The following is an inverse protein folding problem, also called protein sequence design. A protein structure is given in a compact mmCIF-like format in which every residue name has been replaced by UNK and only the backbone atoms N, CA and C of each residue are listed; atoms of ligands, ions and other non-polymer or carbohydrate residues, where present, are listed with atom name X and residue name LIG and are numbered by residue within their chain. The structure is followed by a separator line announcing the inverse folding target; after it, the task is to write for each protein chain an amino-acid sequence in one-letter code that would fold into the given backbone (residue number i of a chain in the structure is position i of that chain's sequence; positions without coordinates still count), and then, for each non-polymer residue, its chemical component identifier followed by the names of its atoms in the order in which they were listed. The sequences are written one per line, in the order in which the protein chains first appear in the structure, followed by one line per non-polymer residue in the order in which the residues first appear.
data_IF_838673962877
#
_entry.id   IF_838673962877
#
_cell.length_a   1.000
_cell.length_b   1.000
_cell.length_c   1.000
_cell.angle_alpha   90.00
_cell.angle_beta   90.00
_cell.angle_gamma   90.00
#
_symmetry.space_group_name_H-M   'P 1'
#
loop_
_entity.id
_entity.type
_entity.pdbx_description
1 polymer ?
#
# COMPACT_ATOMS: atom_id res chain seq x y z
N UNK A 1 4.58 30.79 21.07
CA UNK A 1 5.25 29.72 20.63
C UNK A 1 5.19 29.52 19.07
N UNK A 2 5.11 29.65 17.85
CA UNK A 2 4.29 28.95 17.02
C UNK A 2 5.16 27.44 16.58
N UNK A 3 4.18 26.99 16.61
CA UNK A 3 4.14 25.37 15.87
C UNK A 3 5.18 24.84 15.09
N UNK A 4 6.27 23.57 15.59
CA UNK A 4 7.19 23.51 14.88
C UNK A 4 7.12 23.25 12.85
N UNK A 5 6.41 23.04 12.55
CA UNK A 5 5.66 23.12 11.18
C UNK A 5 5.59 24.53 10.56
N UNK A 6 5.62 25.30 11.53
CA UNK A 6 5.34 26.87 10.79
C UNK A 6 6.07 27.26 9.61
N UNK A 7 5.23 27.76 8.32
CA UNK A 7 6.00 27.50 7.18
C UNK A 7 6.96 26.74 6.74
N UNK A 8 6.67 25.22 6.99
CA UNK A 8 7.28 24.25 5.89
C UNK A 8 6.41 24.08 5.13
N UNK A 9 7.34 23.97 4.27
CA UNK A 9 6.89 23.76 2.38
C UNK A 9 6.26 21.98 3.02
N UNK A 10 5.22 21.80 1.74
CA UNK A 10 4.16 20.62 1.98
C UNK A 10 4.31 20.36 0.61
N UNK A 11 3.62 18.77 -0.10
CA UNK A 11 2.90 18.73 -1.11
C UNK A 11 1.38 18.73 -0.29
N UNK A 12 0.52 19.42 -0.71
CA UNK A 12 -0.78 19.65 -0.25
C UNK A 12 -1.81 18.58 -0.45
N UNK A 13 -2.63 18.22 0.19
CA UNK A 13 -3.26 17.27 -0.01
C UNK A 13 -4.52 17.51 -0.99
N UNK A 14 -5.19 18.70 -1.48
CA UNK A 14 -5.81 19.12 -2.30
C UNK A 14 -4.81 18.92 -3.88
N UNK A 15 -3.93 19.17 -3.79
CA UNK A 15 -2.98 18.94 -5.13
C UNK A 15 -2.48 16.59 -5.25
N UNK A 16 -2.28 16.31 -4.10
CA UNK A 16 -2.65 14.96 -4.22
C UNK A 16 -4.07 14.66 -4.54
N UNK A 17 -5.09 15.45 -4.47
CA UNK A 17 -6.12 15.14 -4.94
C UNK A 17 -6.30 15.52 -6.34
N UNK A 18 -6.16 16.43 -6.75
CA UNK A 18 -6.26 17.10 -7.73
C UNK A 18 -5.35 16.07 -8.90
N UNK A 19 -3.98 15.77 -8.35
CA UNK A 19 -3.27 14.98 -9.25
C UNK A 19 -3.94 13.84 -9.84
N UNK A 20 -4.47 13.06 -8.79
CA UNK A 20 -5.30 11.59 -8.78
C UNK A 20 -6.08 12.03 -10.11
N UNK A 21 -7.38 12.27 -9.51
CA UNK A 21 -7.99 13.33 -10.78
C UNK A 21 -7.96 13.34 -12.35
N UNK A 22 -6.55 14.10 -11.80
CA UNK A 22 -6.13 14.57 -13.30
C UNK A 22 -5.16 13.70 -13.81
N UNK A 23 -4.72 12.24 -13.46
CA UNK A 23 -4.21 11.61 -13.80
C UNK A 23 -4.83 10.72 -15.42
N UNK A 24 -5.61 10.80 -14.94
CA UNK A 24 -7.15 10.30 -16.22
C UNK A 24 -8.04 11.45 -17.06
N UNK A 25 -7.41 12.79 -17.12
CA UNK A 25 -8.24 13.63 -17.91
C UNK A 25 -9.46 13.05 -19.48
N UNK A 26 -9.21 12.12 -19.74
CA UNK A 26 -10.12 12.26 -20.94
C UNK A 26 -11.14 11.25 -20.61
N UNK A 27 -11.61 10.77 -19.46
CA UNK A 27 -13.19 9.95 -19.08
C UNK A 27 -13.33 10.98 -17.77
N UNK A 28 -13.75 12.00 -17.70
CA UNK A 28 -14.30 12.56 -16.54
C UNK A 28 -15.91 11.79 -16.01
N UNK A 29 -15.82 11.81 -14.52
CA UNK A 29 -16.76 11.00 -14.12
C UNK A 29 -17.14 9.54 -14.23
N UNK A 30 -17.44 9.03 -15.49
CA UNK A 30 -17.84 7.70 -15.15
C UNK A 30 -16.65 7.29 -15.58
N UNK A 31 -15.50 7.23 -15.63
CA UNK A 31 -14.17 6.61 -16.02
C UNK A 31 -13.90 6.32 -14.33
N UNK A 32 -13.85 7.74 -13.61
CA UNK A 32 -13.80 7.53 -11.84
C UNK A 32 -14.45 6.52 -11.28
N UNK A 33 -15.31 6.80 -11.27
CA UNK A 33 -16.75 5.08 -10.94
C UNK A 33 -16.34 4.49 -11.44
N UNK A 34 -15.90 3.72 -12.40
CA UNK A 34 -15.55 2.13 -12.97
C UNK A 34 -14.28 2.14 -12.11
N UNK A 35 -13.66 3.12 -12.40
CA UNK A 35 -11.96 3.00 -11.63
C UNK A 35 -12.22 2.85 -10.02
N UNK A 36 -13.26 3.66 -9.35
CA UNK A 36 -13.64 2.96 -8.01
C UNK A 36 -14.12 2.09 -7.64
N UNK A 37 -14.86 1.38 -9.09
CA UNK A 37 -15.93 0.51 -8.96
C UNK A 37 -14.54 -0.63 -8.81
N UNK A 38 -13.52 -0.44 -9.71
CA UNK A 38 -12.45 -1.68 -10.07
C UNK A 38 -12.00 -1.64 -8.67
N UNK A 39 -11.30 -0.17 -7.47
CA UNK A 39 -10.74 -0.40 -6.54
C UNK A 39 -11.80 -1.29 -5.33
N UNK A 40 -12.70 -1.46 -5.51
CA UNK A 40 -13.69 -2.58 -4.61
C UNK A 40 -14.58 -3.34 -5.15
N UNK A 41 -13.64 -3.74 -6.52
CA UNK A 41 -14.48 -5.35 -7.47
C UNK A 41 -14.30 -6.41 -6.49
N UNK A 42 -15.53 -6.56 -6.20
CA UNK A 42 -16.09 -7.78 -5.43
C UNK A 42 -16.56 -7.96 -4.20
N UNK A 43 -16.91 -6.15 -3.99
CA UNK A 43 -17.07 -5.85 -2.31
C UNK A 43 -18.70 -5.98 -2.21
N UNK A 44 -18.99 -5.68 -3.34
CA UNK A 44 -20.82 -5.94 -3.18
C UNK A 44 -21.55 -4.55 -1.95
N UNK A 45 -20.61 -3.78 -1.81
CA UNK A 45 -21.20 -3.09 -0.74
C UNK A 45 -22.07 -2.01 -0.52
N UNK A 46 -22.87 -1.51 -0.26
CA UNK A 46 -24.02 -0.88 -0.59
C UNK A 46 -23.61 0.97 -0.55
N UNK A 47 -24.85 1.59 -0.78
CA UNK A 47 -24.12 2.79 -1.71
C UNK A 47 -24.04 3.76 -0.22
N UNK A 48 -24.03 3.53 0.78
CA UNK A 48 -23.75 3.69 2.12
C UNK A 48 -21.93 3.75 2.50
N UNK A 49 -21.97 2.40 1.90
CA UNK A 49 -20.47 2.06 2.81
C UNK A 49 -19.40 2.56 1.31
N UNK A 50 -20.15 3.24 -0.10
CA UNK A 50 -19.13 4.13 -0.71
C UNK A 50 -19.40 5.22 -0.61
N UNK A 51 -20.00 5.69 0.09
CA UNK A 51 -19.97 7.26 0.80
C UNK A 51 -18.93 7.31 1.80
N UNK A 52 -18.94 6.22 3.12
CA UNK A 52 -18.26 6.22 3.84
C UNK A 52 -16.80 6.00 3.25
N UNK A 53 -16.33 5.17 2.24
CA UNK A 53 -15.09 5.14 1.24
C UNK A 53 -14.58 6.40 1.04
N UNK A 54 -15.58 7.29 0.16
CA UNK A 54 -15.32 8.42 -0.20
C UNK A 54 -15.31 9.41 1.04
N UNK A 55 -15.42 9.85 1.90
CA UNK A 55 -14.81 10.55 3.13
C UNK A 55 -13.45 9.74 3.72
N UNK A 56 -13.30 8.38 4.05
CA UNK A 56 -12.14 8.31 4.67
C UNK A 56 -11.12 8.41 3.21
N UNK A 57 -11.37 8.48 1.97
CA UNK A 57 -10.40 8.54 0.67
C UNK A 57 -10.00 9.99 0.56
N UNK A 58 -10.87 11.26 0.58
CA UNK A 58 -10.80 12.30 0.79
C UNK A 58 -10.01 12.80 1.90
N UNK A 59 -9.67 12.06 2.71
CA UNK A 59 -9.25 12.30 4.26
C UNK A 59 -7.35 12.16 3.96
N UNK A 60 -7.59 13.44 2.80
CA UNK A 60 -6.03 13.53 2.59
C UNK A 60 -5.12 14.55 3.64
N UNK A 61 -3.55 14.01 3.74
CA UNK A 61 -2.74 14.76 4.69
C UNK A 61 -1.91 15.49 3.57
N UNK A 62 -1.70 16.87 4.32
CA UNK A 62 -0.27 17.46 3.86
C UNK A 62 0.84 16.73 4.07
N UNK A 63 1.43 16.56 3.14
CA UNK A 63 2.84 15.73 3.58
C UNK A 63 4.65 16.69 3.37
N UNK A 64 5.13 16.38 4.00
CA UNK A 64 6.51 17.82 4.03
C UNK A 64 7.43 17.39 2.51
N UNK A 65 7.14 18.48 1.89
CA UNK A 65 7.77 18.28 0.28
C UNK A 65 9.26 17.73 0.49
N UNK A 66 9.96 17.72 1.50
CA UNK A 66 11.16 16.94 1.40
C UNK A 66 10.87 15.31 1.92
N UNK A 67 9.82 15.13 2.82
CA UNK A 67 9.59 13.32 2.87
C UNK A 67 9.00 13.16 1.44
N UNK A 68 8.33 13.97 0.82
CA UNK A 68 7.51 13.41 -0.74
C UNK A 68 8.42 13.39 -1.38
N UNK A 69 9.42 14.05 -1.86
CA UNK A 69 10.68 14.16 -2.72
C UNK A 69 11.19 12.98 -2.77
N UNK A 70 12.14 13.09 -1.77
CA UNK A 70 12.76 11.76 -0.99
C UNK A 70 12.04 10.49 -1.65
N UNK A 71 10.79 10.31 -1.40
CA UNK A 71 10.10 8.92 -1.39
C UNK A 71 10.16 8.88 -3.16
N UNK A 72 9.59 9.93 -3.43
CA UNK A 72 9.33 9.78 -5.55
C UNK A 72 11.01 9.53 -5.81
N UNK A 73 12.01 10.03 -5.63
CA UNK A 73 13.13 9.90 -6.00
C UNK A 73 13.96 8.34 -5.19
N UNK A 74 14.10 8.04 -4.44
CA UNK A 74 14.69 6.85 -3.64
C UNK A 74 13.74 5.87 -3.87
N UNK A 75 12.51 5.71 -3.52
CA UNK A 75 11.38 4.23 -4.06
C UNK A 75 11.41 4.33 -5.42
N UNK A 76 10.76 5.27 -5.80
CA UNK A 76 10.51 4.95 -7.22
C UNK A 76 10.87 5.04 -8.46
N UNK A 77 12.23 6.23 -8.66
CA UNK A 77 12.99 6.26 -9.56
C UNK A 77 13.77 5.17 -9.43
N UNK A 78 14.83 5.27 -7.84
CA UNK A 78 15.83 5.12 -8.12
C UNK A 78 15.71 3.45 -7.87
N UNK A 79 14.45 2.99 -7.28
CA UNK A 79 14.44 1.60 -6.53
C UNK A 79 16.00 1.33 -5.79
N UNK A 80 16.12 2.09 -4.57
CA UNK A 80 17.42 2.33 -3.55
C UNK A 80 17.25 1.04 -2.87
N UNK A 81 16.14 0.25 -2.30
CA UNK A 81 16.16 -1.10 -1.08
C UNK A 81 16.17 -2.03 -1.96
N UNK A 82 15.35 -2.43 -2.97
CA UNK A 82 15.64 -3.60 -4.28
C UNK A 82 17.40 -3.56 -4.44
N UNK A 83 17.63 -2.52 -5.01
CA UNK A 83 19.30 -2.51 -5.63
C UNK A 83 20.49 -2.05 -4.61
N UNK A 84 20.15 -2.71 -2.64
CA UNK A 84 20.90 -2.64 -1.85
C UNK A 84 21.69 -1.71 -1.62
N UNK A 85 21.33 -0.36 -2.00
CA UNK A 85 21.78 1.05 -2.13
C UNK A 85 20.78 2.73 -1.15
N UNK A 86 19.71 1.42 -0.34
CA UNK A 86 19.29 2.54 0.59
C UNK A 86 19.76 2.52 1.64
N UNK A 87 19.82 3.93 2.48
CA UNK A 87 20.70 4.15 3.45
C UNK A 87 19.13 5.11 4.34
N UNK A 88 19.17 4.81 5.73
CA UNK A 88 18.59 5.42 7.16
C UNK A 88 20.08 6.09 7.78
N UNK A 89 19.50 7.41 7.48
CA UNK A 89 20.83 8.32 8.30
C UNK A 89 22.09 7.76 7.90
N UNK A 90 23.22 6.85 8.44
CA UNK A 90 23.94 6.32 7.85
C UNK A 90 24.10 5.52 7.54
N UNK A 91 23.32 4.63 8.14
CA UNK A 91 23.22 2.41 7.83
C UNK A 91 22.63 1.96 6.20
N UNK A 92 24.00 1.51 6.10
CA UNK A 92 23.05 0.50 4.71
C UNK A 92 21.53 0.06 5.17
N UNK A 93 20.52 -0.16 4.75
CA UNK A 93 19.13 -0.93 4.91
C UNK A 93 19.48 -2.50 4.07
N UNK A 94 19.19 -3.28 4.99
CA UNK A 94 19.50 -4.75 4.78
C UNK A 94 18.57 -5.45 5.00
N UNK A 95 17.24 -6.22 3.90
CA UNK A 95 16.72 -6.94 4.34
C UNK A 95 17.04 -8.30 4.58
N UNK A 96 18.10 -8.59 3.76
CA UNK A 96 18.66 -10.19 4.47
C UNK A 96 19.08 -10.39 5.66
N UNK A 97 19.38 -9.36 6.18
CA UNK A 97 19.78 -8.63 8.17
C UNK A 97 18.72 -9.84 8.63
N UNK A 98 17.23 -9.92 8.43
CA UNK A 98 15.86 -10.09 9.02
C UNK A 98 15.68 -11.74 9.26
N UNK A 99 15.50 -12.22 10.11
CA UNK A 99 15.41 -13.64 10.55
C UNK A 99 15.11 -14.23 11.30
N UNK A 100 14.12 -13.36 12.54
CA UNK A 100 13.39 -13.63 13.54
C UNK A 100 12.14 -13.68 13.30
N UNK A 101 11.39 -13.02 12.55
CA UNK A 101 10.09 -12.43 12.49
C UNK A 101 9.87 -13.41 11.23
N UNK A 102 8.56 -14.16 11.17
CA UNK A 102 7.64 -14.71 10.01
C UNK A 102 7.53 -13.35 9.27
N UNK A 103 7.16 -14.23 7.59
CA UNK A 103 7.06 -12.99 6.65
C UNK A 103 5.73 -13.12 5.96
N UNK A 104 4.25 -12.75 6.20
CA UNK A 104 3.51 -12.94 5.07
C UNK A 104 3.59 -11.47 4.06
N UNK A 105 2.97 -12.33 3.19
CA UNK A 105 2.82 -11.30 1.84
C UNK A 105 1.75 -11.39 1.27
N UNK A 106 1.17 -10.46 1.24
CA UNK A 106 -0.40 -10.36 0.53
C UNK A 106 -0.63 -9.26 -0.68
N UNK A 107 -1.41 -9.94 -1.75
CA UNK A 107 -1.60 -9.28 -2.51
C UNK A 107 -3.47 -9.37 -3.58
N UNK A 108 -3.64 -8.22 -3.70
CA UNK A 108 -5.16 -8.54 -4.61
C UNK A 108 -4.69 -9.18 -6.29
N UNK A 109 -5.55 -9.79 -6.62
CA UNK A 109 -5.60 -10.26 -7.82
C UNK A 109 -5.99 -9.58 -9.19
N UNK A 110 -6.65 -8.19 -8.65
CA UNK A 110 -7.42 -7.03 -9.33
C UNK A 110 -6.45 -5.86 -9.20
N UNK A 111 -5.09 -6.09 -8.14
CA UNK A 111 -4.85 -5.02 -7.57
C UNK A 111 -4.24 -3.73 -8.68
N UNK A 112 -4.03 -2.51 -9.25
CA UNK A 112 -3.70 -1.98 -10.04
C UNK A 112 -2.68 -1.14 -9.62
N UNK A 113 -2.91 -0.99 -8.72
CA UNK A 113 -1.90 0.28 -7.82
C UNK A 113 -0.76 -0.71 -7.22
N UNK A 114 -0.66 -1.80 -6.54
CA UNK A 114 0.78 -2.69 -5.97
C UNK A 114 0.42 -4.02 -6.53
N UNK A 115 0.46 -3.93 -8.16
CA UNK A 115 0.36 -5.05 -8.88
C UNK A 115 1.01 -6.53 -8.42
N UNK A 116 0.29 -7.45 -9.01
CA UNK A 116 1.34 -9.03 -8.17
C UNK A 116 2.75 -9.12 -8.63
N UNK A 117 2.91 -9.71 -7.84
CA UNK A 117 4.28 -9.63 -8.08
C UNK A 117 5.31 -8.78 -6.70
N UNK A 118 4.61 -7.23 -6.60
CA UNK A 118 5.38 -6.67 -6.27
C UNK A 118 5.87 -6.85 -4.74
N UNK A 119 4.76 -7.18 -3.55
CA UNK A 119 5.02 -7.49 -2.41
C UNK A 119 5.48 -8.79 -2.33
N UNK A 120 4.98 -9.66 -3.05
CA UNK A 120 5.93 -10.95 -3.33
C UNK A 120 7.66 -10.88 -2.93
N UNK A 121 7.99 -9.58 -3.82
CA UNK A 121 9.31 -9.80 -3.78
C UNK A 121 10.47 -9.14 -2.73
N UNK A 122 9.57 -9.32 -1.82
CA UNK A 122 9.94 -8.72 -0.26
C UNK A 122 10.47 -10.51 0.34
N UNK A 123 10.17 -11.48 -0.67
CA UNK A 123 10.66 -12.86 -0.06
C UNK A 123 12.18 -13.14 -0.76
N UNK A 124 11.96 -12.62 -1.80
CA UNK A 124 13.81 -12.41 -2.48
C UNK A 124 14.64 -11.40 -1.62
N UNK A 125 14.05 -10.54 -1.05
CA UNK A 125 15.15 -9.48 -0.54
C UNK A 125 15.32 -10.04 1.06
N UNK A 126 14.19 -10.64 2.12
CA UNK A 126 14.75 -11.07 3.05
C UNK A 126 14.96 -12.91 3.01
N UNK A 127 16.05 -13.26 2.58
CA UNK A 127 16.64 -14.32 2.50
C UNK A 127 17.00 -15.53 3.35
N UNK A 128 16.85 -14.37 4.87
CA UNK A 128 17.43 -15.50 5.90
C UNK A 128 16.25 -15.51 7.05
N UNK A 129 15.13 -15.29 6.44
CA UNK A 129 13.93 -15.62 7.42
C UNK A 129 13.62 -17.58 7.06
N UNK A 130 13.30 -18.33 7.29
CA UNK A 130 13.07 -20.07 6.97
C UNK A 130 12.22 -19.61 5.94
N UNK A 131 12.05 -20.54 4.94
CA UNK A 131 11.37 -20.71 4.21
C UNK A 131 9.72 -21.42 4.87
N UNK A 132 9.85 -22.17 5.68
CA UNK A 132 8.85 -22.72 6.75
C UNK A 132 7.95 -21.46 7.45
N UNK A 133 8.85 -20.15 7.69
CA UNK A 133 8.11 -19.15 8.24
C UNK A 133 7.64 -17.73 7.12
N UNK A 134 7.55 -18.27 5.70
CA UNK A 134 7.14 -17.13 4.93
C UNK A 134 6.22 -17.75 3.80
N UNK A 135 4.95 -16.60 3.73
CA UNK A 135 4.18 -17.34 3.09
C UNK A 135 3.68 -16.06 2.29
N UNK A 136 2.71 -16.61 1.10
CA UNK A 136 2.70 -15.40 0.04
C UNK A 136 1.44 -15.68 -0.26
N UNK A 137 0.03 -14.76 -0.68
CA UNK A 137 -1.18 -15.41 -0.69
C UNK A 137 -1.76 -13.96 -1.92
N UNK A 138 -2.12 -14.36 -2.79
CA UNK A 138 -3.27 -14.00 -3.89
C UNK A 138 -4.40 -13.93 -3.36
N UNK A 139 -4.79 -12.94 -3.47
CA UNK A 139 -6.72 -12.67 -3.04
C UNK A 139 -7.55 -13.02 -4.22
N UNK A 140 -8.23 -13.82 -4.44
CA UNK A 140 -9.01 -13.92 -6.42
C UNK A 140 -10.02 -13.11 -6.00
N UNK A 141 -10.12 -12.23 -7.01
CA UNK A 141 -10.93 -11.29 -7.11
C UNK A 141 -10.70 -10.18 -6.30
N UNK A 142 -9.74 -9.91 -6.04
CA UNK A 142 -9.73 -8.68 -4.82
C UNK A 142 -9.11 -7.85 -5.33
N UNK A 143 -9.48 -6.60 -5.51
CA UNK A 143 -8.71 -5.12 -5.85
C UNK A 143 -7.88 -4.79 -4.80
N UNK A 144 -7.41 -3.64 -5.01
CA UNK A 144 -6.25 -2.97 -4.06
C UNK A 144 -7.01 -2.29 -2.38
N UNK A 145 -8.39 -2.12 -2.56
CA UNK A 145 -8.46 -1.96 -0.88
C UNK A 145 -9.66 -2.99 -0.63
N UNK A 146 -10.11 -3.94 -0.90
CA UNK A 146 -10.12 -4.95 -0.69
C UNK A 146 -9.50 -5.64 0.08
N UNK A 147 -7.80 -5.79 0.33
CA UNK A 147 -7.19 -6.43 0.82
C UNK A 147 -6.89 -6.16 2.20
N UNK A 148 -7.68 -5.10 2.44
CA UNK A 148 -7.41 -3.98 3.83
C UNK A 148 -8.57 -3.55 4.76
N UNK A 149 -9.89 -3.85 3.70
CA UNK A 149 -11.19 -3.32 3.79
C UNK A 149 -12.31 -3.79 3.42
N UNK A 150 -13.53 -3.61 3.75
CA UNK A 150 -14.68 -4.35 3.16
C UNK A 150 -14.84 -5.51 3.61
N UNK A 151 -16.16 -6.12 3.04
CA UNK A 151 -16.18 -7.74 2.86
C UNK A 151 -14.56 -8.77 2.58
N UNK A 152 -14.26 -8.48 1.62
CA UNK A 152 -13.31 -9.21 0.98
C UNK A 152 -11.95 -9.50 2.04
N UNK A 153 -11.49 -8.06 2.32
CA UNK A 153 -10.72 -7.96 3.59
C UNK A 153 -11.01 -9.15 4.95
N UNK A 154 -12.49 -9.10 5.49
CA UNK A 154 -12.93 -9.72 6.61
C UNK A 154 -13.54 -11.14 6.21
N UNK A 155 -13.47 -11.59 4.70
CA UNK A 155 -13.99 -13.07 4.40
C UNK A 155 -12.80 -13.81 3.67
N UNK A 156 -11.75 -12.70 3.66
CA UNK A 156 -10.59 -13.45 2.56
C UNK A 156 -9.67 -13.40 2.95
N UNK A 157 -9.22 -12.23 3.35
CA UNK A 157 -7.80 -12.06 3.56
C UNK A 157 -7.65 -11.78 5.27
N UNK A 158 -8.23 -11.52 6.14
CA UNK A 158 -8.14 -11.35 7.60
C UNK A 158 -8.21 -12.59 8.00
N UNK A 159 -8.48 -14.07 7.76
CA UNK A 159 -8.80 -15.11 8.45
C UNK A 159 -7.17 -16.11 8.01
N UNK A 160 -6.66 -15.58 6.67
CA UNK A 160 -5.05 -15.57 6.60
C UNK A 160 -4.49 -15.28 7.29
N UNK A 161 -4.57 -13.69 7.56
CA UNK A 161 -3.68 -12.79 8.63
C UNK A 161 -3.53 -13.89 9.81
N UNK A 162 -4.68 -13.67 10.31
CA UNK A 162 -4.76 -14.68 11.92
C UNK A 162 -4.49 -15.76 12.07
N UNK A 163 -4.69 -16.47 10.71
CA UNK A 163 -4.16 -18.20 10.64
C UNK A 163 -2.24 -18.09 11.18
N UNK A 164 -1.87 -17.13 9.96
CA UNK A 164 -0.78 -16.68 9.97
C UNK A 164 0.20 -16.48 11.10
N UNK A 165 -0.35 -15.69 11.76
CA UNK A 165 0.07 -14.91 13.48
C UNK A 165 -0.20 -16.21 14.65
N UNK A 166 -1.56 -16.81 14.59
CA UNK A 166 -1.52 -17.66 15.17
C UNK A 166 -0.47 -19.42 14.79
N UNK A 167 0.31 -19.44 13.64
CA UNK A 167 0.77 -20.60 13.52
C UNK A 167 2.09 -20.11 13.98
N UNK A 168 2.41 -18.98 13.91
CA UNK A 168 3.97 -18.01 14.31
C UNK A 168 3.82 -17.50 15.80
N UNK A 169 3.17 -17.24 16.64
CA UNK A 169 3.15 -16.40 17.60
C UNK A 169 3.37 -17.10 19.10
N UNK A 170 4.90 -17.83 18.58
CA UNK A 170 5.52 -19.21 19.98
C UNK A 170 6.53 -18.07 20.33
#
# INVERSE_FOLDING_TARGET
PKYPGYMRRVYPGFLQHLGFVTMNPDRHLNAHWDYFNHLMIGDGESAEAHRRFYDEYNAVLDLPAEYYLDTVKTVFQEFALPKGRMFVRDELVRPSAIREPALLTIEGELDDISGNGQTEAAHALCLNISRERRAHFVAPGVGHYGIFSGRRWREVVFPRVREFIATHSS
#
